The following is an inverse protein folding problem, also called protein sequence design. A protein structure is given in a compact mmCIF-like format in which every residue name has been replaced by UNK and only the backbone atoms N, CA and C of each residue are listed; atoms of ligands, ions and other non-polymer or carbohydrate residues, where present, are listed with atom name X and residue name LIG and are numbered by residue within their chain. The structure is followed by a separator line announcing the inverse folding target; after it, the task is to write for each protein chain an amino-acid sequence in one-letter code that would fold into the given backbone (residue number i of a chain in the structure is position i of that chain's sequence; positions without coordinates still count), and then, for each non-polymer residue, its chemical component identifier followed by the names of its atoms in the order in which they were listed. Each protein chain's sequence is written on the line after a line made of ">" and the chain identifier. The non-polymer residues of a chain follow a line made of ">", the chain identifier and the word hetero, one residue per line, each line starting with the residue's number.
data_IF_811368539326
#
_entry.id   IF_811368539326
#
_cell.length_a   1.000
_cell.length_b   1.000
_cell.length_c   1.000
_cell.angle_alpha   90.00
_cell.angle_beta   90.00
_cell.angle_gamma   90.00
#
_symmetry.space_group_name_H-M   'P 1'
#
loop_
_entity.id
_entity.type
_entity.pdbx_description
1 polymer ?
#
# COMPACT_ATOMS: atom_id res chain seq x y z
N UNK A 1 -25.08 -6.64 12.85
CA UNK A 1 -23.41 -7.12 12.02
C UNK A 1 -22.74 -6.04 12.77
N UNK A 2 -22.17 -6.18 13.45
CA UNK A 2 -20.88 -5.13 13.35
C UNK A 2 -19.85 -4.73 12.35
N UNK A 3 -19.70 -3.67 12.37
CA UNK A 3 -18.99 -2.72 11.76
C UNK A 3 -17.47 -2.82 11.63
N UNK A 4 -16.61 -3.55 10.98
CA UNK A 4 -15.56 -3.59 10.70
C UNK A 4 -14.68 -2.86 11.48
N UNK A 5 -14.96 -0.99 11.60
CA UNK A 5 -14.71 -0.21 12.62
C UNK A 5 -14.33 -1.26 14.12
N UNK A 6 -15.76 -0.90 14.60
CA UNK A 6 -16.42 -1.70 15.58
C UNK A 6 -15.58 -3.17 16.02
N UNK A 7 -15.22 -3.96 14.69
CA UNK A 7 -14.24 -4.89 15.13
C UNK A 7 -12.55 -4.41 15.83
N UNK A 8 -12.55 -3.62 15.08
CA UNK A 8 -10.74 -3.23 15.19
C UNK A 8 -10.44 -2.64 16.46
N UNK A 9 -11.73 -1.92 17.05
CA UNK A 9 -11.89 -0.78 17.97
C UNK A 9 -11.68 -2.03 19.34
N UNK A 10 -12.43 -2.61 18.98
CA UNK A 10 -12.46 -4.28 20.20
C UNK A 10 -11.47 -5.01 20.45
N UNK A 11 -10.35 -4.83 19.06
CA UNK A 11 -8.79 -5.75 19.33
C UNK A 11 -7.88 -4.62 19.87
N UNK A 12 -7.89 -4.69 21.13
CA UNK A 12 -6.40 -3.10 21.73
C UNK A 12 -5.27 -4.28 21.59
N UNK A 13 -5.14 -5.09 21.26
CA UNK A 13 -3.67 -5.34 20.79
C UNK A 13 -3.19 -5.95 19.34
N UNK A 14 -4.03 -5.51 18.76
CA UNK A 14 -4.27 -5.88 17.34
C UNK A 14 -2.86 -5.55 16.59
N UNK A 15 -2.33 -6.41 16.11
CA UNK A 15 -0.93 -6.26 15.63
C UNK A 15 -0.50 -6.90 13.82
N UNK A 16 -1.27 -7.64 13.87
CA UNK A 16 -1.35 -7.71 12.41
C UNK A 16 -2.93 -7.87 11.69
N UNK A 17 -3.10 -6.71 10.85
CA UNK A 17 -4.69 -6.71 9.96
C UNK A 17 -4.26 -7.07 8.69
N UNK A 18 -4.84 -8.34 8.44
CA UNK A 18 -4.96 -7.95 6.98
C UNK A 18 -6.32 -8.35 6.61
N UNK A 19 -6.93 -7.56 5.56
CA UNK A 19 -8.07 -7.45 5.10
C UNK A 19 -8.63 -7.19 3.93
N UNK A 20 -9.44 -8.38 3.36
CA UNK A 20 -10.27 -8.14 1.83
C UNK A 20 -11.48 -7.81 1.63
N UNK A 21 -11.98 -6.94 1.31
CA UNK A 21 -12.93 -6.10 1.04
C UNK A 21 -13.37 -6.39 -0.49
N UNK A 22 -14.73 -7.22 -0.37
CA UNK A 22 -15.33 -6.99 -1.69
C UNK A 22 -16.46 -5.94 -1.75
N UNK A 23 -16.84 -5.22 -2.75
CA UNK A 23 -17.79 -4.31 -3.16
C UNK A 23 -18.20 -2.80 -1.97
N UNK A 24 -17.38 -3.11 -0.72
CA UNK A 24 -17.43 -1.98 0.10
C UNK A 24 -16.48 -1.55 0.61
N UNK A 25 -16.14 -0.26 0.66
CA UNK A 25 -14.95 0.78 0.48
C UNK A 25 -14.80 1.31 2.42
N UNK A 26 -13.73 1.04 2.83
CA UNK A 26 -12.76 1.08 4.60
C UNK A 26 -13.61 2.61 4.81
N UNK A 27 -14.99 2.49 5.65
CA UNK A 27 -15.59 4.00 6.21
C UNK A 27 -14.58 4.65 7.14
N UNK A 28 -15.01 6.03 7.41
CA UNK A 28 -14.20 6.99 8.55
C UNK A 28 -14.21 6.09 9.73
N UNK A 29 -15.63 5.43 10.29
CA UNK A 29 -15.54 4.84 11.29
C UNK A 29 -14.12 3.33 11.56
N UNK A 30 -13.99 2.69 9.74
CA UNK A 30 -12.86 1.86 10.28
C UNK A 30 -11.17 3.06 10.58
N UNK A 31 -11.03 3.48 9.59
CA UNK A 31 -10.05 4.75 9.92
C UNK A 31 -10.30 5.01 11.07
N UNK A 32 -10.90 5.58 11.98
CA UNK A 32 -10.56 5.93 13.04
C UNK A 32 -10.55 4.65 14.10
N UNK A 33 -11.09 4.01 14.06
CA UNK A 33 -10.72 2.67 14.71
C UNK A 33 -8.76 2.06 14.54
N UNK A 34 -8.73 2.44 13.50
CA UNK A 34 -7.34 1.67 12.78
C UNK A 34 -6.10 2.55 13.57
N UNK A 35 -6.46 3.99 13.30
CA UNK A 35 -5.52 5.02 14.16
C UNK A 35 -5.43 4.76 15.53
N UNK A 36 -6.51 4.39 15.95
CA UNK A 36 -6.22 3.85 17.53
C UNK A 36 -5.33 3.10 17.82
N UNK A 37 -4.96 1.99 16.82
CA UNK A 37 -4.08 1.17 16.80
C UNK A 37 -2.45 1.06 16.17
N UNK A 38 -2.59 2.25 16.19
CA UNK A 38 -1.29 3.06 15.71
C UNK A 38 0.06 2.79 16.65
N UNK A 39 -0.10 2.97 17.73
CA UNK A 39 1.08 2.28 19.30
C UNK A 39 1.33 0.81 18.97
N UNK A 40 0.39 -0.02 17.89
CA UNK A 40 0.18 -0.95 18.34
C UNK A 40 0.54 -2.13 16.91
N UNK A 41 -0.01 -1.86 16.27
CA UNK A 41 -0.15 -2.33 14.58
C UNK A 41 1.60 -2.26 14.30
N UNK A 42 1.58 -3.54 13.82
CA UNK A 42 3.17 -4.20 12.91
C UNK A 42 2.91 -4.13 11.70
N UNK A 43 1.74 -4.76 11.09
CA UNK A 43 1.79 -5.37 9.93
C UNK A 43 0.33 -4.76 9.01
N UNK A 44 0.03 -4.01 8.23
CA UNK A 44 -1.08 -4.05 7.40
C UNK A 44 -1.39 -4.30 6.43
N UNK A 45 -2.42 -5.31 5.36
CA UNK A 45 -2.98 -5.63 4.42
C UNK A 45 -3.88 -5.48 3.98
N UNK A 46 -4.23 -4.09 3.01
CA UNK A 46 -5.40 -3.78 2.50
C UNK A 46 -5.80 -4.26 1.32
N UNK A 47 -6.75 -5.01 0.66
CA UNK A 47 -7.17 -6.22 -0.38
C UNK A 47 -8.48 -5.36 -0.32
N UNK A 48 -8.28 -4.90 -1.65
CA UNK A 48 -9.65 -4.11 -2.28
C UNK A 48 -10.21 -4.66 -3.69
N UNK A 49 -11.29 -5.70 -3.91
CA UNK A 49 -11.42 -6.17 -4.93
C UNK A 49 -12.90 -5.22 -5.64
N UNK A 50 -12.48 -4.14 -6.09
CA UNK A 50 -13.25 -3.09 -6.52
C UNK A 50 -13.12 -3.47 -8.23
N UNK A 51 -13.88 -2.98 -9.29
CA UNK A 51 -14.11 -2.45 -10.44
C UNK A 51 -12.82 -0.98 -10.29
N UNK A 52 -13.41 -0.46 -11.51
CA UNK A 52 -12.30 0.74 -12.11
C UNK A 52 -12.64 1.94 -11.54
N UNK A 53 -13.33 2.00 -10.13
CA UNK A 53 -14.23 3.06 -9.49
C UNK A 53 -13.07 3.57 -8.80
N UNK A 54 -12.42 4.60 -9.15
CA UNK A 54 -11.35 6.18 -8.79
C UNK A 54 -12.01 6.66 -7.16
N UNK A 55 -10.91 6.26 -6.48
CA UNK A 55 -11.51 6.68 -5.04
C UNK A 55 -11.11 8.07 -4.61
N UNK A 56 -12.08 8.44 -4.11
CA UNK A 56 -12.03 9.89 -3.77
C UNK A 56 -10.59 10.43 -2.86
N UNK A 57 -10.13 10.96 -3.08
CA UNK A 57 -9.05 11.80 -2.43
C UNK A 57 -8.97 12.35 -1.37
N UNK A 58 -10.34 12.51 -0.49
CA UNK A 58 -10.74 12.34 1.06
C UNK A 58 -11.09 11.63 1.59
N UNK A 59 -10.28 10.16 1.37
CA UNK A 59 -10.63 8.77 2.13
C UNK A 59 -9.52 8.71 2.40
N UNK A 60 -8.30 9.18 3.07
CA UNK A 60 -6.64 8.28 2.62
C UNK A 60 -6.52 8.95 3.96
N UNK A 61 -6.08 7.42 4.76
CA UNK A 61 -5.92 7.66 6.01
C UNK A 61 -4.14 7.64 6.04
N UNK A 62 -3.98 9.14 6.51
CA UNK A 62 -2.45 9.39 7.06
C UNK A 62 -2.30 8.46 8.41
N UNK A 63 -1.19 7.62 8.02
CA UNK A 63 -0.35 6.23 8.92
C UNK A 63 1.12 6.89 9.24
N UNK A 64 1.22 8.57 9.29
CA UNK A 64 2.05 8.79 9.83
C UNK A 64 2.45 8.70 11.22
N UNK A 65 1.89 7.88 11.90
CA UNK A 65 1.36 8.10 13.11
C UNK A 65 2.10 6.79 13.57
N UNK A 66 1.66 5.87 12.85
CA UNK A 66 2.08 4.65 12.67
C UNK A 66 3.31 3.52 13.92
N UNK A 67 4.08 4.46 14.77
CA UNK A 67 5.36 4.48 14.84
C UNK A 67 5.72 2.70 14.86
N UNK A 68 5.01 1.86 14.59
CA UNK A 68 5.69 0.14 15.12
C UNK A 68 4.75 -0.26 13.78
N UNK A 69 4.04 0.01 12.59
CA UNK A 69 3.99 -0.18 11.30
C UNK A 69 5.46 -0.73 10.55
N UNK A 70 5.88 -1.95 10.57
CA UNK A 70 6.81 -2.23 9.29
C UNK A 70 6.51 -2.71 8.07
N UNK A 71 5.20 -3.11 7.83
CA UNK A 71 5.22 -3.57 6.53
C UNK A 71 3.73 -3.59 6.10
N UNK A 72 3.34 -2.72 5.24
CA UNK A 72 2.36 -2.47 4.30
C UNK A 72 2.35 -3.16 3.02
N UNK A 73 0.74 -3.44 3.15
CA UNK A 73 0.57 -3.58 1.78
C UNK A 73 -1.47 -2.68 1.30
N UNK A 74 -0.99 -2.05 -0.03
CA UNK A 74 -2.08 -1.36 -0.36
C UNK A 74 -2.15 -1.29 -1.67
N UNK A 75 -3.61 -1.01 -2.39
CA UNK A 75 -3.96 -0.62 -3.33
C UNK A 75 -4.08 0.68 -4.01
N UNK A 76 -2.88 1.11 -4.93
CA UNK A 76 -2.94 2.42 -5.61
C UNK A 76 -4.19 3.03 -5.87
N UNK A 77 -5.25 2.76 -6.67
CA UNK A 77 -6.32 3.63 -5.81
C UNK A 77 -6.06 4.44 -4.31
N UNK A 78 -5.74 3.71 -3.66
CA UNK A 78 -5.84 4.35 -2.06
C UNK A 78 -4.47 5.38 -2.01
N UNK A 79 -3.30 5.61 -3.36
CA UNK A 79 -2.21 6.45 -2.98
C UNK A 79 -3.16 7.88 -2.54
N UNK A 80 -2.46 8.71 -2.13
CA UNK A 80 -2.86 10.30 -2.12
C UNK A 80 -1.87 10.58 -2.85
N UNK A 81 -2.16 11.38 -3.28
CA UNK A 81 -0.97 12.51 -4.26
C UNK A 81 0.53 13.22 -3.18
N UNK A 82 -0.37 13.13 -1.86
CA UNK A 82 0.50 13.30 -0.80
C UNK A 82 0.83 11.51 -0.23
N UNK A 83 1.11 10.54 -0.56
CA UNK A 83 1.28 9.00 -0.08
C UNK A 83 2.74 9.50 1.10
N UNK A 84 3.87 10.11 -0.02
CA UNK A 84 4.79 10.09 0.78
C UNK A 84 5.01 10.43 2.49
N UNK A 85 3.79 11.60 2.53
CA UNK A 85 4.30 12.66 3.73
C UNK A 85 2.79 11.49 4.81
N UNK A 86 2.26 10.41 4.15
CA UNK A 86 1.20 9.60 4.95
C UNK A 86 1.66 8.68 5.66
N UNK A 87 2.70 8.41 5.28
CA UNK A 87 3.76 7.03 5.57
C UNK A 87 4.45 7.10 6.71
N UNK A 88 4.91 5.79 7.77
CA UNK A 88 5.55 6.12 8.92
C UNK A 88 6.79 5.96 8.39
N UNK A 89 7.88 6.64 9.65
CA UNK A 89 8.41 6.11 9.25
C UNK A 89 9.53 5.37 9.72
N UNK A 90 8.92 4.08 10.21
CA UNK A 90 9.26 2.83 11.06
C UNK A 90 8.96 1.71 9.88
N UNK A 91 8.73 1.80 8.84
CA UNK A 91 8.00 1.22 7.28
C UNK A 91 9.01 0.42 6.90
N UNK A 92 9.14 -0.68 6.72
CA UNK A 92 10.23 -1.14 6.29
C UNK A 92 9.95 -1.94 4.60
N UNK A 93 8.81 -2.21 4.90
CA UNK A 93 8.25 -2.81 3.63
C UNK A 93 7.08 -2.50 3.51
N UNK A 94 6.94 -1.48 1.92
CA UNK A 94 5.83 -1.15 1.29
C UNK A 94 5.47 -2.40 0.22
N UNK A 95 4.66 -2.32 -0.31
CA UNK A 95 3.79 -3.70 -1.30
C UNK A 95 2.40 -2.44 -1.99
N UNK A 96 2.66 -2.07 -3.30
CA UNK A 96 1.56 -1.39 -3.82
C UNK A 96 0.87 -2.14 -4.88
N UNK A 97 -0.20 -2.60 -5.28
CA UNK A 97 -1.11 -3.46 -5.54
C UNK A 97 -1.88 -2.94 -6.21
N UNK A 98 -1.95 -3.59 -8.24
CA UNK A 98 -2.82 -2.99 -9.07
C UNK A 98 -2.55 -1.81 -9.52
N UNK A 99 -1.15 -1.67 -10.01
CA UNK A 99 -1.10 0.00 -10.22
C UNK A 99 -1.42 -0.35 -12.25
N UNK A 100 -1.75 1.14 -12.10
CA UNK A 100 -2.79 1.66 -13.07
C UNK A 100 -1.49 2.90 -14.03
N UNK A 101 -2.31 3.67 -15.01
CA UNK A 101 -1.38 4.52 -15.23
C UNK A 101 -0.65 5.86 -14.38
N UNK A 102 -1.23 6.34 -13.68
CA UNK A 102 -0.68 7.28 -12.56
C UNK A 102 0.41 6.46 -11.76
N UNK A 103 0.52 5.17 -11.70
CA UNK A 103 1.75 4.73 -10.53
C UNK A 103 3.18 5.08 -10.65
N UNK A 104 3.68 4.95 -12.06
CA UNK A 104 4.67 5.68 -12.08
C UNK A 104 5.16 6.78 -11.01
N UNK A 105 4.60 7.95 -11.79
CA UNK A 105 4.70 9.64 -11.17
C UNK A 105 4.67 9.16 -9.68
N UNK A 106 3.79 8.61 -8.89
CA UNK A 106 3.87 7.81 -7.42
C UNK A 106 5.27 7.88 -6.70
N UNK A 107 5.27 6.80 -7.68
CA UNK A 107 6.72 5.56 -7.02
C UNK A 107 7.67 7.04 -7.62
N UNK A 108 8.01 7.65 -8.56
CA UNK A 108 8.95 8.61 -8.68
C UNK A 108 9.07 9.43 -7.40
N UNK A 109 7.90 10.17 -6.93
CA UNK A 109 7.28 10.93 -5.58
C UNK A 109 8.25 10.43 -4.54
N UNK A 110 7.87 9.02 -4.08
CA UNK A 110 8.64 8.11 -3.36
C UNK A 110 9.85 8.07 -2.85
N UNK A 111 10.44 7.73 -4.39
CA UNK A 111 11.63 7.65 -4.63
C UNK A 111 12.55 9.04 -4.20
N UNK A 112 11.59 10.45 -4.38
CA UNK A 112 12.69 11.45 -4.09
C UNK A 112 12.50 11.79 -2.95
N UNK A 113 11.27 10.87 -1.92
CA UNK A 113 11.14 10.98 -0.70
C UNK A 113 12.06 10.32 0.56
N UNK A 114 12.24 9.21 -0.66
CA UNK A 114 13.44 7.94 -0.03
C UNK A 114 15.00 8.72 0.41
N UNK A 115 14.80 9.29 -1.25
CA UNK A 115 16.65 9.44 -1.08
C UNK A 115 16.64 11.18 -0.50
N UNK A 116 15.92 11.73 -0.14
CA UNK A 116 15.49 12.62 1.13
C UNK A 116 15.72 12.49 2.61
N UNK A 117 15.68 11.08 2.79
CA UNK A 117 15.80 10.53 4.35
C UNK A 117 14.39 10.40 5.12
N UNK A 118 13.17 10.88 4.40
CA UNK A 118 12.27 10.63 4.87
C UNK A 118 11.03 9.50 5.58
N UNK A 119 11.91 8.03 4.97
CA UNK A 119 11.35 6.63 5.01
C UNK A 119 12.92 5.90 5.69
N UNK A 120 13.77 6.67 6.38
CA UNK A 120 14.93 6.04 6.78
C UNK A 120 14.70 4.28 7.13
N UNK A 121 14.24 3.61 7.58
CA UNK A 121 13.96 2.38 7.59
C UNK A 121 13.55 1.44 6.59
N UNK A 122 13.09 2.26 5.05
CA UNK A 122 12.91 1.64 4.26
C UNK A 122 13.55 0.30 3.35
N UNK A 123 13.65 -0.74 3.77
CA UNK A 123 14.33 -1.59 2.77
C UNK A 123 13.73 -2.07 1.51
N UNK A 124 12.53 -2.48 1.53
CA UNK A 124 11.82 -3.30 0.50
C UNK A 124 10.90 -2.40 0.03
N UNK A 125 10.49 -2.53 -1.23
CA UNK A 125 9.20 -1.77 -2.21
C UNK A 125 8.67 -2.59 -3.39
N UNK A 126 7.66 -3.06 -3.23
CA UNK A 126 7.05 -3.91 -4.17
C UNK A 126 6.22 -3.55 -4.96
N UNK A 127 6.29 -3.75 -6.22
CA UNK A 127 5.03 -3.12 -6.92
C UNK A 127 3.96 -4.66 -7.69
N UNK A 128 3.10 -4.56 -7.46
CA UNK A 128 2.41 -5.85 -8.15
C UNK A 128 0.99 -5.10 -9.36
N UNK A 129 1.67 -5.35 -10.58
CA UNK A 129 1.02 -4.88 -11.48
C UNK A 129 -0.69 -5.64 -12.08
N UNK A 130 -1.41 -4.82 -12.25
CA UNK A 130 -2.02 -5.52 -13.01
C UNK A 130 -2.25 -5.93 -14.25
N UNK A 131 -2.14 -7.34 -15.05
CA UNK A 131 -1.56 -7.02 -16.51
C UNK A 131 -2.88 -7.80 -17.23
N UNK A 132 -3.99 -7.20 -16.51
CA UNK A 132 -5.25 -7.27 -17.44
C UNK A 132 -5.31 -6.17 -18.23
N UNK A 133 -4.16 -4.99 -18.90
CA UNK A 133 -4.28 -4.28 -19.74
C UNK A 133 -2.49 -4.21 -20.00
N UNK A 134 -2.44 -4.99 -21.40
CA UNK A 134 -1.33 -5.47 -22.19
C UNK A 134 -0.57 -4.09 -23.04
N UNK A 135 -0.97 -3.22 -23.50
CA UNK A 135 -0.41 -2.01 -23.83
C UNK A 135 0.35 -1.16 -22.76
N UNK A 136 -0.09 -0.99 -21.59
CA UNK A 136 0.18 -0.31 -20.30
C UNK A 136 1.09 -0.98 -19.71
N UNK A 137 1.23 -2.34 -20.11
CA UNK A 137 2.40 -2.71 -19.38
C UNK A 137 3.35 -2.54 -19.75
N UNK A 138 3.97 -2.60 -20.92
CA UNK A 138 5.11 -2.19 -21.84
C UNK A 138 5.73 -0.95 -21.01
N UNK A 139 5.35 -0.38 -21.24
CA UNK A 139 5.53 1.38 -20.79
C UNK A 139 5.85 1.64 -19.34
N UNK A 140 5.11 0.91 -18.76
CA UNK A 140 4.68 0.71 -17.04
C UNK A 140 6.37 -0.10 -16.97
N UNK A 141 6.65 -1.15 -17.71
CA UNK A 141 8.04 -1.70 -17.15
C UNK A 141 9.02 -1.84 -17.57
N UNK A 142 9.65 -0.54 -18.53
CA UNK A 142 10.33 0.48 -19.10
C UNK A 142 10.67 1.73 -17.82
N UNK A 143 9.64 2.02 -17.45
CA UNK A 143 9.34 2.81 -16.30
C UNK A 143 10.21 2.61 -15.15
N UNK A 144 9.36 1.09 -14.07
CA UNK A 144 9.43 0.61 -13.23
C UNK A 144 11.18 0.16 -13.53
N UNK A 145 11.64 -0.58 -14.42
CA UNK A 145 13.21 -0.98 -14.79
C UNK A 145 14.04 0.33 -14.38
N UNK A 146 13.97 1.54 -15.14
CA UNK A 146 14.45 2.46 -14.98
C UNK A 146 14.61 3.04 -13.54
N UNK A 147 13.68 2.81 -12.89
CA UNK A 147 13.13 3.07 -11.23
C UNK A 147 13.73 2.42 -10.48
N UNK A 148 14.40 0.81 -10.73
CA UNK A 148 15.03 -0.14 -9.78
C UNK A 148 16.60 0.09 -9.52
N UNK A 149 17.34 1.05 -10.63
CA UNK A 149 18.67 1.28 -10.52
C UNK A 149 18.41 2.25 -9.46
N UNK A 150 17.74 3.27 -9.57
CA UNK A 150 17.55 4.26 -8.73
C UNK A 150 17.25 3.87 -7.20
N UNK A 151 16.61 2.81 -7.16
CA UNK A 151 16.23 2.45 -5.74
C UNK A 151 17.29 1.86 -5.07
N UNK A 152 17.90 1.35 -5.62
CA UNK A 152 18.79 0.23 -5.49
C UNK A 152 20.22 1.09 -4.76
N UNK A 153 20.09 2.44 -5.34
CA UNK A 153 21.26 3.59 -5.14
C UNK A 153 20.85 3.89 -3.79
N UNK A 154 19.51 4.15 -3.72
CA UNK A 154 18.88 4.29 -2.61
C UNK A 154 19.16 3.85 -1.20
N UNK A 155 19.60 2.80 -1.54
CA UNK A 155 19.65 1.20 -0.81
C UNK A 155 18.17 0.40 -0.20
N UNK A 156 17.37 0.65 -1.01
CA UNK A 156 16.26 -0.24 -0.88
C UNK A 156 16.01 -1.15 -2.27
N UNK A 157 15.41 -2.37 -1.88
CA UNK A 157 15.45 -3.43 -2.76
C UNK A 157 14.05 -3.03 -3.26
N UNK A 158 14.18 -2.54 -4.83
CA UNK A 158 12.32 -2.68 -5.66
C UNK A 158 12.42 -3.93 -6.58
N UNK A 159 11.17 -4.47 -5.79
CA UNK A 159 10.65 -5.20 -7.64
C UNK A 159 9.54 -5.16 -8.06
N UNK A 160 9.47 -5.74 -9.02
CA UNK A 160 8.20 -5.02 -9.45
C UNK A 160 7.41 -6.69 -10.58
N UNK A 161 6.32 -6.88 -10.48
CA UNK A 161 5.86 -8.45 -11.12
C UNK A 161 4.49 -8.34 -11.59
N UNK A 162 4.02 -9.27 -12.07
CA UNK A 162 2.32 -9.29 -12.24
C UNK A 162 2.18 -9.97 -10.50
N UNK A 163 0.90 -9.23 -10.47
CA UNK A 163 -0.21 -9.93 -9.10
C UNK A 163 -0.63 -10.84 -9.70
N UNK A 164 -0.15 -12.47 -9.37
CA UNK A 164 -0.79 -13.24 -9.08
C UNK A 164 -1.69 -13.58 -8.62
N UNK A 165 -3.14 -13.91 -9.05
CA UNK A 165 -4.38 -13.20 -8.39
C UNK A 165 -4.09 -14.10 -7.02
N UNK A 166 -4.20 -13.93 -5.78
CA UNK A 166 -4.64 -14.20 -4.53
C UNK A 166 -6.03 -14.84 -4.39
N UNK A 167 -6.33 -15.81 -5.25
CA UNK A 167 -7.09 -16.74 -5.74
C UNK A 167 -7.01 -17.84 -6.62
N UNK A 168 -6.30 -18.64 -5.60
CA UNK A 168 -5.77 -20.01 -5.76
C UNK A 168 -5.05 -20.57 -4.53
N UNK A 169 -4.83 -20.57 -3.30
CA UNK A 169 -4.66 -21.71 -2.72
C UNK A 169 -5.32 -21.82 -1.53
N UNK A 170 -6.55 -22.26 -1.76
CA UNK A 170 -7.36 -23.08 -0.62
C UNK A 170 -7.92 -24.24 -1.54
N UNK A 171 -7.52 -25.50 -1.06
CA UNK A 171 -8.30 -26.57 -2.10
C UNK A 171 -8.65 -27.12 -3.68
N UNK A 172 -7.79 -28.35 -3.97
CA UNK A 172 -7.73 -29.43 -2.97
C UNK A 172 -6.35 -30.00 -4.38
#
# INVERSE_FOLDING_TARGET
>A
MLSLGALISSSKGLKHLQITLTDTYPDEDFWTALKERASTLETLQLHINFGEAVWDETQICDLSAFEKLRSMEIFQVMLSPALEDSLPTSLEVLTISRCDEPCPAQIEQLLHSIKAGRLPELKEMNIAMDHRNVEFSAHLDERLLGLQSCFSEAGVRFQYGACVDYACATSD
#
